data_IF_962652385843
#
_entry.id   IF_962652385843
#
_cell.length_a   1.000
_cell.length_b   1.000
_cell.length_c   1.000
_cell.angle_alpha   90.00
_cell.angle_beta   90.00
_cell.angle_gamma   90.00
#
_symmetry.space_group_name_H-M   'P 1'
#
loop_
_entity.id
_entity.type
_entity.pdbx_description
1 polymer ?
#
# COMPACT_ATOMS: atom_id res chain seq x y z
N UNK A 1 15.86 12.74 -0.09
CA UNK A 1 15.69 12.04 1.29
C UNK A 1 15.51 10.17 0.59
N UNK A 2 15.67 9.90 1.83
CA UNK A 2 15.48 7.99 1.56
C UNK A 2 14.01 8.33 2.16
N UNK A 3 13.00 8.68 1.63
CA UNK A 3 11.35 9.00 2.04
C UNK A 3 10.99 7.59 2.64
N UNK A 4 11.24 6.40 2.11
CA UNK A 4 10.95 5.06 2.34
C UNK A 4 11.83 4.54 3.97
N UNK A 5 13.26 4.75 3.98
CA UNK A 5 13.58 4.77 5.14
C UNK A 5 13.36 5.87 6.41
N UNK A 6 13.08 6.67 6.11
CA UNK A 6 12.08 8.25 6.89
C UNK A 6 10.90 6.93 7.35
N UNK A 7 10.31 6.77 6.62
CA UNK A 7 8.97 6.21 6.77
C UNK A 7 8.89 4.48 7.91
N UNK A 8 10.18 3.39 7.44
CA UNK A 8 10.52 2.76 8.05
C UNK A 8 10.62 3.67 9.85
N UNK A 9 11.44 4.32 9.85
CA UNK A 9 12.14 4.76 10.90
C UNK A 9 10.85 5.55 11.71
N UNK A 10 9.94 6.22 11.22
CA UNK A 10 8.83 6.57 11.69
C UNK A 10 7.80 5.47 12.79
N UNK A 11 7.87 4.40 11.98
CA UNK A 11 7.54 3.50 12.29
C UNK A 11 8.35 2.58 13.87
N UNK A 12 9.30 2.52 13.36
CA UNK A 12 9.89 2.50 14.16
C UNK A 12 10.01 2.76 15.73
N UNK A 13 10.24 4.08 15.55
CA UNK A 13 10.08 4.99 16.49
C UNK A 13 9.01 5.06 17.38
N UNK A 14 8.07 4.86 16.66
CA UNK A 14 6.40 4.93 17.00
C UNK A 14 6.27 3.57 17.93
N UNK A 15 6.50 2.17 17.47
CA UNK A 15 6.71 0.91 18.31
C UNK A 15 7.64 1.04 19.74
N UNK A 16 8.80 1.15 19.11
CA UNK A 16 10.11 0.82 20.01
C UNK A 16 9.84 2.00 21.62
N UNK A 17 9.07 3.04 21.39
CA UNK A 17 8.53 3.72 22.69
C UNK A 17 7.45 2.83 23.30
N UNK A 18 6.65 2.39 22.75
CA UNK A 18 6.02 1.50 23.64
C UNK A 18 6.79 -0.05 23.95
N UNK A 19 6.52 -0.80 25.33
CA UNK A 19 7.18 -1.82 25.89
C UNK A 19 7.26 -3.06 24.93
N UNK A 20 7.51 -2.78 23.26
CA UNK A 20 7.45 -4.36 22.69
C UNK A 20 8.86 -4.77 22.53
N UNK A 21 8.94 -6.18 22.01
CA UNK A 21 10.45 -6.61 22.05
C UNK A 21 10.68 -6.10 20.59
N UNK A 22 12.23 -6.21 20.49
CA UNK A 22 12.90 -5.30 19.41
C UNK A 22 12.39 -6.70 17.85
N UNK A 23 12.36 -7.88 18.59
CA UNK A 23 11.87 -8.61 17.02
C UNK A 23 10.74 -8.68 16.90
N UNK A 24 9.91 -8.30 17.62
CA UNK A 24 8.30 -7.63 17.55
C UNK A 24 7.96 -6.35 16.79
N UNK A 25 9.13 -5.59 17.27
CA UNK A 25 9.06 -3.99 16.47
C UNK A 25 9.40 -4.28 15.15
N UNK A 26 9.95 -5.06 14.43
CA UNK A 26 10.84 -5.28 13.07
C UNK A 26 9.49 -6.34 12.19
N UNK A 27 9.04 -7.22 12.95
CA UNK A 27 7.68 -7.41 12.36
C UNK A 27 6.53 -6.46 11.84
N UNK A 28 5.97 -5.53 12.96
CA UNK A 28 5.53 -4.44 12.79
C UNK A 28 5.92 -3.91 11.95
N UNK A 29 7.19 -2.92 11.79
CA UNK A 29 7.56 -2.12 10.62
C UNK A 29 7.24 -3.31 9.11
N UNK A 30 7.92 -4.41 9.16
CA UNK A 30 8.05 -5.33 7.92
C UNK A 30 6.14 -5.18 7.39
N UNK A 31 5.21 -5.92 8.25
CA UNK A 31 4.02 -6.44 7.83
C UNK A 31 3.41 -4.32 7.07
N UNK A 32 3.91 -3.33 8.01
CA UNK A 32 2.87 -2.44 8.06
C UNK A 32 4.13 -1.04 7.27
N UNK A 33 4.90 -1.48 6.68
CA UNK A 33 5.60 -0.84 5.55
C UNK A 33 5.17 -1.89 4.19
N UNK A 34 4.94 -2.72 4.44
CA UNK A 34 4.81 -3.61 2.88
C UNK A 34 3.16 -3.34 2.70
N UNK A 35 2.78 -3.14 3.81
CA UNK A 35 1.23 -3.09 2.91
C UNK A 35 1.07 -1.44 2.58
N UNK A 36 1.74 -0.62 3.05
CA UNK A 36 2.05 0.71 2.48
C UNK A 36 2.52 0.55 1.05
N UNK A 37 3.50 -0.41 0.71
CA UNK A 37 3.92 -0.37 -0.74
C UNK A 37 3.02 -1.03 -1.36
N UNK A 38 2.23 -2.09 -0.97
CA UNK A 38 1.04 -2.57 -1.90
C UNK A 38 0.19 -2.29 -2.44
N UNK A 39 0.05 -1.21 -1.38
CA UNK A 39 -1.67 -0.26 -1.71
C UNK A 39 -0.85 0.51 -2.44
N UNK A 40 0.23 0.89 -1.99
CA UNK A 40 0.54 2.41 -3.35
C UNK A 40 0.91 1.61 -4.70
N UNK A 41 1.41 0.28 -4.76
CA UNK A 41 1.51 -0.11 -6.39
C UNK A 41 0.38 -0.25 -6.95
N UNK A 42 -0.43 -0.88 -5.90
CA UNK A 42 -2.14 -1.43 -6.65
C UNK A 42 -2.77 0.41 -6.91
N UNK A 43 -3.05 0.96 -6.07
CA UNK A 43 -3.47 2.54 -6.70
C UNK A 43 -2.67 3.35 -7.94
N UNK A 44 -1.89 2.61 -7.93
CA UNK A 44 -1.16 3.01 -9.18
C UNK A 44 -1.37 2.41 -10.66
N UNK A 45 -1.23 0.71 -10.15
CA UNK A 45 -1.86 -0.05 -11.18
C UNK A 45 -3.62 0.70 -11.91
N UNK A 46 -4.67 0.61 -10.62
CA UNK A 46 -5.70 1.05 -10.90
C UNK A 46 -5.92 2.21 -11.60
N UNK A 47 -5.06 3.54 -11.09
CA UNK A 47 -5.46 4.50 -11.73
C UNK A 47 -4.54 4.69 -13.16
N UNK A 48 -3.32 3.73 -13.21
CA UNK A 48 -2.69 3.43 -15.03
C UNK A 48 -3.72 2.85 -15.64
N UNK A 49 -4.47 1.84 -15.44
CA UNK A 49 -5.69 0.81 -16.05
C UNK A 49 -6.77 1.86 -16.49
N UNK A 50 -6.88 2.95 -15.41
CA UNK A 50 -8.16 3.98 -15.51
C UNK A 50 -7.86 4.84 -16.87
N UNK A 51 -6.77 5.00 -16.80
CA UNK A 51 -6.37 6.62 -17.94
C UNK A 51 -5.74 5.67 -19.30
N UNK A 52 -5.86 4.79 -19.15
CA UNK A 52 -5.20 4.10 -20.16
C UNK A 52 -5.05 2.92 -20.77
N UNK A 53 -6.02 2.06 -20.28
CA UNK A 53 -7.16 1.29 -20.80
C UNK A 53 -7.22 -0.08 -21.49
N UNK A 54 -5.56 0.00 -21.92
CA UNK A 54 -4.75 -0.81 -22.74
C UNK A 54 -4.64 -2.94 -21.76
N UNK A 55 -4.57 -2.52 -20.26
CA UNK A 55 -3.77 -3.58 -19.65
C UNK A 55 -5.16 -4.05 -18.74
N UNK A 56 -5.57 -5.23 -18.91
CA UNK A 56 -6.53 -5.96 -17.89
C UNK A 56 -5.46 -7.03 -17.07
N UNK A 57 -4.41 -5.83 -16.22
CA UNK A 57 -3.65 -6.35 -15.59
C UNK A 57 -4.22 -7.43 -14.23
N UNK A 58 -5.28 -6.71 -13.79
CA UNK A 58 -5.77 -7.32 -12.03
C UNK A 58 -7.00 -7.99 -12.43
N UNK A 59 -7.76 -8.21 -13.74
CA UNK A 59 -8.78 -8.83 -14.23
C UNK A 59 -8.83 -10.31 -13.46
N UNK A 60 -7.61 -10.78 -13.37
CA UNK A 60 -7.73 -12.01 -12.91
C UNK A 60 -6.82 -12.55 -11.93
N UNK A 61 -6.16 -11.86 -10.80
CA UNK A 61 -5.47 -12.26 -9.95
C UNK A 61 -6.46 -12.92 -8.70
N UNK A 62 -6.50 -14.01 -8.44
CA UNK A 62 -6.90 -14.82 -8.06
C UNK A 62 -6.11 -14.10 -5.89
N UNK A 63 -7.21 -14.50 -5.39
CA UNK A 63 -6.81 -14.10 -3.72
C UNK A 63 -5.69 -14.78 -3.03
N UNK A 64 -5.72 -15.68 -3.75
CA UNK A 64 -3.92 -16.72 -2.92
C UNK A 64 -3.03 -16.29 -3.77
N UNK A 65 -3.04 -15.52 -5.01
CA UNK A 65 -2.05 -14.74 -5.84
C UNK A 65 -2.06 -13.50 -4.96
N UNK A 66 -2.27 -12.94 -4.43
CA UNK A 66 -2.40 -11.64 -3.84
C UNK A 66 -1.66 -12.03 -2.55
N UNK A 67 -1.99 -12.95 -2.33
CA UNK A 67 -1.59 -12.95 -0.59
C UNK A 67 -0.37 -13.18 -0.70
N UNK A 68 0.38 -14.29 -1.88
CA UNK A 68 1.70 -14.93 -2.40
C UNK A 68 2.46 -13.50 -2.70
N UNK A 69 2.01 -12.26 -3.70
CA UNK A 69 2.96 -11.30 -3.75
C UNK A 69 3.15 -10.66 -2.20
N UNK A 70 2.06 -10.61 -1.29
CA UNK A 70 2.01 -9.92 -0.12
C UNK A 70 3.15 -10.68 0.55
N UNK A 71 3.63 -11.94 0.90
CA UNK A 71 4.54 -12.74 1.33
C UNK A 71 5.96 -12.71 0.35
N UNK A 72 5.86 -12.35 -0.73
CA UNK A 72 7.15 -12.69 -1.31
C UNK A 72 7.58 -10.83 -1.20
N UNK A 73 6.74 -9.94 -1.39
CA UNK A 73 7.25 -8.32 -1.17
C UNK A 73 7.33 -8.11 0.53
N UNK A 74 6.79 -8.66 1.23
CA UNK A 74 7.25 -9.09 2.29
C UNK A 74 8.57 -9.29 2.72
N UNK A 75 9.05 -10.54 2.03
CA UNK A 75 10.26 -10.78 2.56
C UNK A 75 11.43 -10.23 1.99
N UNK A 76 10.99 -9.74 0.56
CA UNK A 76 12.11 -8.24 0.21
C UNK A 76 11.89 -7.80 1.10
N UNK A 77 11.21 -7.04 1.53
CA UNK A 77 11.23 -5.61 2.24
C UNK A 77 11.79 -6.23 3.60
N UNK A 78 11.59 -7.36 4.41
CA UNK A 78 12.24 -7.44 5.29
C UNK A 78 14.04 -7.55 5.05
N UNK A 79 14.43 -8.61 3.91
CA UNK A 79 15.56 -8.79 3.87
C UNK A 79 16.78 -7.39 3.64
N UNK A 80 15.82 -6.25 2.70
CA UNK A 80 16.34 -5.38 1.79
C UNK A 80 16.89 -4.41 2.96
N UNK A 81 15.69 -4.12 3.51
CA UNK A 81 15.45 -2.48 4.49
C UNK A 81 15.07 -3.11 5.49
N UNK A 82 14.14 -4.13 6.43
CA UNK A 82 13.90 -3.80 7.71
C UNK A 82 15.26 -4.79 8.22
N UNK A 83 15.75 -6.20 8.17
CA UNK A 83 16.65 -6.37 8.79
C UNK A 83 18.11 -5.85 9.17
N UNK A 84 18.00 -5.05 7.92
CA UNK A 84 19.42 -4.26 8.21
C UNK A 84 19.66 -3.30 8.95
N UNK A 85 18.50 -2.32 9.50
CA UNK A 85 18.24 -1.73 10.19
C UNK A 85 19.16 -0.07 9.93
N UNK A 86 18.89 -0.25 8.16
CA UNK A 86 20.30 0.77 7.46
C UNK A 86 19.00 2.21 7.58
N UNK A 87 17.92 2.09 8.00
CA UNK A 87 16.90 3.67 8.55
C UNK A 87 17.68 4.04 9.50
N UNK A 88 17.97 3.23 10.50
CA UNK A 88 18.63 4.07 11.80
C UNK A 88 19.61 4.83 11.66
N UNK A 89 20.59 4.53 10.65
CA UNK A 89 21.80 5.31 10.58
C UNK A 89 21.87 6.44 9.81
N UNK A 90 20.98 7.26 9.27
CA UNK A 90 20.62 8.47 8.27
C UNK A 90 20.70 9.75 9.42
N UNK A 91 20.19 9.39 10.64
CA UNK A 91 20.33 10.20 11.09
C UNK A 91 19.09 11.18 11.51
N UNK A 92 17.97 10.65 11.34
CA UNK A 92 16.83 11.04 11.14
C UNK A 92 16.50 11.09 12.68
N UNK A 93 15.77 12.82 12.70
CA UNK A 93 15.25 13.47 13.48
C UNK A 93 13.76 13.12 13.49
N UNK A 94 13.31 12.36 14.59
CA UNK A 94 11.73 12.97 14.56
C UNK A 94 10.87 14.32 14.42
N UNK A 95 11.26 15.12 12.98
CA UNK A 95 10.99 16.52 12.96
C UNK A 95 9.18 16.12 12.18
N UNK A 96 8.83 17.36 12.75
CA UNK A 96 6.99 17.42 12.33
C UNK A 96 6.63 17.20 10.93
N UNK A 97 7.68 18.04 10.42
CA UNK A 97 7.28 18.43 8.79
C UNK A 97 7.30 16.58 7.62
N UNK A 98 8.17 15.72 7.98
CA UNK A 98 8.85 14.74 7.00
C UNK A 98 7.00 13.65 7.88
N UNK A 99 6.89 14.15 9.30
CA UNK A 99 5.45 12.91 9.56
C UNK A 99 4.33 13.69 9.19
N UNK A 100 4.18 15.07 8.90
CA UNK A 100 3.03 15.49 8.34
C UNK A 100 3.31 15.38 6.56
N UNK A 101 4.60 15.11 5.85
CA UNK A 101 4.83 14.75 4.41
C UNK A 101 3.72 12.89 4.38
N UNK A 102 4.38 12.44 5.30
CA UNK A 102 3.74 10.92 5.43
C UNK A 102 2.15 11.05 5.76
N UNK A 103 1.40 11.62 6.47
CA UNK A 103 0.19 12.10 6.57
C UNK A 103 -0.46 12.40 5.71
N UNK A 104 -0.06 13.22 5.17
CA UNK A 104 -0.39 13.17 3.54
C UNK A 104 -0.32 12.88 2.16
N UNK A 105 0.47 12.12 2.46
CA UNK A 105 0.83 10.90 1.37
C UNK A 105 -0.50 9.90 1.78
N UNK A 106 -0.69 9.33 2.94
CA UNK A 106 -1.67 8.14 3.12
C UNK A 106 -2.93 8.94 3.09
N UNK A 107 -3.33 10.22 3.24
CA UNK A 107 -4.76 11.02 2.65
C UNK A 107 -4.70 10.79 1.66
N UNK A 108 -3.73 11.21 0.77
CA UNK A 108 -3.97 11.51 -0.81
C UNK A 108 -3.60 9.38 -1.55
N UNK A 109 -3.02 9.02 -0.77
CA UNK A 109 -3.13 7.37 -1.52
C UNK A 109 -5.26 7.41 -0.93
N UNK A 110 -5.60 7.11 -0.08
CA UNK A 110 -6.93 7.41 0.78
C UNK A 110 -7.77 7.42 0.00
N UNK A 111 -7.58 9.46 -0.78
CA UNK A 111 -8.40 9.66 -1.60
C UNK A 111 -8.57 8.88 -2.85
N UNK A 112 -7.68 8.69 -3.70
CA UNK A 112 -7.54 7.96 -4.74
C UNK A 112 -8.38 6.68 -4.67
N UNK A 113 -8.11 5.76 -3.57
CA UNK A 113 -8.53 4.55 -3.57
C UNK A 113 -10.26 4.40 -3.07
N UNK A 114 -10.57 5.92 -2.69
CA UNK A 114 -12.26 6.08 -2.83
C UNK A 114 -12.89 6.29 -4.01
N UNK A 115 -11.74 7.40 -4.76
CA UNK A 115 -12.40 7.62 -5.63
C UNK A 115 -12.21 6.17 -6.79
N UNK A 116 -11.85 4.93 -6.68
CA UNK A 116 -11.54 4.06 -7.35
C UNK A 116 -12.71 3.14 -7.39
N UNK A 117 -12.99 3.18 -5.61
CA UNK A 117 -14.42 2.24 -5.08
C UNK A 117 -15.62 2.90 -5.86
N UNK A 118 -15.62 3.75 -5.76
CA UNK A 118 -17.26 4.82 -5.94
C UNK A 118 -17.74 4.56 -7.26
N UNK A 119 -16.26 4.57 -8.66
CA UNK A 119 -16.19 4.01 -10.03
C UNK A 119 -16.13 2.93 -10.20
N UNK A 120 -15.63 1.91 -9.44
CA UNK A 120 -15.90 0.74 -9.63
C UNK A 120 -17.46 -0.03 -9.24
N UNK A 121 -18.04 0.58 -8.21
CA UNK A 121 -19.61 0.24 -8.16
C UNK A 121 -20.16 1.11 -8.98
N UNK A 122 -19.98 2.34 -9.76
CA UNK A 122 -20.82 2.34 -10.86
C UNK A 122 -20.44 1.69 -12.38
N UNK A 123 -19.64 1.07 -12.61
CA UNK A 123 -19.39 -0.06 -13.53
C UNK A 123 -20.00 -0.94 -13.25
N UNK A 124 -20.12 -1.55 -12.38
CA UNK A 124 -20.95 -2.98 -11.78
C UNK A 124 -22.35 -2.94 -12.02
N UNK A 125 -22.64 -1.16 -11.45
CA UNK A 125 -24.24 -0.65 -11.61
C UNK A 125 -24.88 -1.36 -13.00
N UNK A 126 -24.07 -0.53 -14.05
CA UNK A 126 -23.92 0.12 -15.45
C UNK A 126 -23.89 -1.39 -16.15
N UNK A 127 -22.75 -2.55 -15.49
CA UNK A 127 -23.03 -3.93 -15.59
C UNK A 127 -24.17 -4.77 -15.62
N UNK A 128 -24.79 -4.78 -14.35
CA UNK A 128 -26.03 -5.46 -14.45
C UNK A 128 -26.74 -4.98 -14.87
N UNK A 129 -27.11 -3.90 -15.17
CA UNK A 129 -28.71 -2.97 -15.88
C UNK A 129 -28.70 -3.59 -17.26
N UNK A 130 -27.32 -3.63 -17.90
CA UNK A 130 -27.21 -4.06 -19.23
C UNK A 130 -27.64 -5.58 -19.70
N UNK A 131 -26.92 -6.44 -18.52
CA UNK A 131 -27.34 -7.69 -18.44
C UNK A 131 -28.88 -8.27 -18.21
N UNK A 132 -29.71 -7.26 -17.22
CA UNK A 132 -30.90 -7.11 -16.81
C UNK A 132 -31.83 -7.18 -18.46
N UNK A 133 -31.32 -5.77 -18.79
CA UNK A 133 -32.31 -5.66 -20.15
C UNK A 133 -32.23 -6.80 -21.67
N UNK A 134 -30.61 -7.35 -21.34
CA UNK A 134 -30.69 -8.24 -22.51
C UNK A 134 -31.81 -9.16 -22.25
N UNK A 135 -31.31 -9.92 -20.57
CA UNK A 135 -32.37 -11.02 -19.95
C UNK A 135 -33.86 -10.49 -20.56
N UNK A 136 -34.14 -9.42 -20.24
CA UNK A 136 -35.52 -9.47 -20.88
C UNK A 136 -35.87 -9.51 -22.46
N UNK A 137 -35.46 -9.38 -23.03
CA UNK A 137 -35.13 -9.26 -24.71
C UNK A 137 -35.41 -10.59 -25.43
#
# INVERSE_FOLDING_TARGET
MKIYNYLLFRIYSFFSKGNYNERGVHYFITVFSTFIVIISIQTCLYTYEYYFSELEIIKDISKGSVFLIFLIVGFINYFFFVRKNKFLNYNFTEDKKGGVLIIIFLLFLFSILMLMVVKGRDKVLEENERIRIEKLK
#
